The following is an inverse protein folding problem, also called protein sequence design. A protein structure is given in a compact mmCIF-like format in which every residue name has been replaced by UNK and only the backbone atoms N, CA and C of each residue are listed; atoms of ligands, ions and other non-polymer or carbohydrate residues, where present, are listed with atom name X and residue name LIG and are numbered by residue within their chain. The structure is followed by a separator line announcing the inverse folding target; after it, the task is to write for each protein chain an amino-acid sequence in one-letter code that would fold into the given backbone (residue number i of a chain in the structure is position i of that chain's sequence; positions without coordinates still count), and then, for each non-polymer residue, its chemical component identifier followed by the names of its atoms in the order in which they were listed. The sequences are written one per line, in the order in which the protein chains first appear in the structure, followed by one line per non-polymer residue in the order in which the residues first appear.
data_IF_850538727097
#
_entry.id   IF_850538727097
#
_cell.length_a   1.000
_cell.length_b   1.000
_cell.length_c   1.000
_cell.angle_alpha   90.00
_cell.angle_beta   90.00
_cell.angle_gamma   90.00
#
_symmetry.space_group_name_H-M   'P 1'
#
loop_
_entity.id
_entity.type
_entity.pdbx_description
1 polymer ?
#
# COMPACT_ATOMS: atom_id res chain seq x y z
N UNK A 1 57.86 -14.39 -39.09
CA UNK A 1 56.47 -13.95 -38.77
C UNK A 1 56.44 -13.41 -37.38
N UNK A 2 56.38 -11.89 -37.25
CA UNK A 2 56.48 -11.35 -35.79
C UNK A 2 54.88 -11.26 -35.84
N UNK A 3 54.58 -11.32 -34.62
CA UNK A 3 52.85 -11.30 -34.01
C UNK A 3 52.84 -9.68 -33.62
N UNK A 4 51.48 -9.37 -34.35
CA UNK A 4 50.62 -8.20 -35.01
C UNK A 4 50.77 -7.35 -33.83
N UNK A 5 51.19 -6.05 -33.92
CA UNK A 5 51.17 -4.71 -32.79
C UNK A 5 49.69 -4.11 -32.92
N UNK A 6 48.98 -3.36 -31.71
CA UNK A 6 47.39 -3.17 -31.90
C UNK A 6 48.36 -1.37 -32.71
N UNK A 7 47.25 -1.42 -33.46
CA UNK A 7 48.16 0.09 -33.98
C UNK A 7 47.62 1.87 -33.31
N UNK A 8 47.74 3.03 -33.57
CA UNK A 8 47.79 3.88 -32.43
C UNK A 8 46.61 4.63 -33.41
N UNK A 9 45.19 4.17 -32.36
CA UNK A 9 44.02 4.94 -33.23
C UNK A 9 42.88 4.53 -32.58
N UNK A 10 42.81 4.09 -31.28
CA UNK A 10 41.34 3.63 -30.67
C UNK A 10 41.81 4.56 -29.07
N UNK A 11 41.16 5.62 -28.93
CA UNK A 11 41.27 5.97 -27.65
C UNK A 11 40.48 5.31 -26.35
N UNK A 12 41.88 4.72 -25.62
CA UNK A 12 41.01 3.97 -24.50
C UNK A 12 39.69 4.03 -23.78
N UNK A 13 38.87 2.77 -24.39
CA UNK A 13 37.62 2.82 -23.77
C UNK A 13 37.62 3.42 -22.36
N UNK A 14 38.77 2.66 -21.94
CA UNK A 14 38.82 2.40 -20.09
C UNK A 14 39.04 3.58 -19.90
N UNK A 15 39.67 5.07 -20.54
CA UNK A 15 39.70 6.34 -20.30
C UNK A 15 38.53 7.04 -20.20
N UNK A 16 37.81 6.67 -21.43
CA UNK A 16 36.40 7.46 -21.50
C UNK A 16 35.97 6.95 -20.54
N UNK A 17 35.43 5.34 -20.34
CA UNK A 17 34.73 5.04 -19.23
C UNK A 17 35.22 6.15 -17.73
N UNK A 18 36.36 6.22 -17.35
CA UNK A 18 36.81 7.35 -16.27
C UNK A 18 36.40 8.01 -16.25
N UNK A 19 36.11 9.04 -17.46
CA UNK A 19 35.51 10.21 -17.75
C UNK A 19 33.93 10.54 -17.07
N UNK A 20 33.20 9.50 -17.29
CA UNK A 20 32.09 9.87 -17.25
C UNK A 20 31.82 9.33 -15.31
N UNK A 21 32.75 8.58 -15.05
CA UNK A 21 32.99 8.19 -13.72
C UNK A 21 32.87 10.05 -13.07
N UNK A 22 34.11 10.41 -13.53
CA UNK A 22 34.47 11.38 -12.80
C UNK A 22 33.98 12.66 -12.66
N UNK A 23 32.85 12.47 -13.42
CA UNK A 23 31.62 13.94 -13.65
C UNK A 23 30.45 13.64 -12.92
N UNK A 24 30.39 13.37 -11.80
CA UNK A 24 29.50 12.98 -10.35
C UNK A 24 28.38 14.62 -10.47
N UNK A 25 27.65 14.49 -10.95
CA UNK A 25 26.52 15.87 -11.64
C UNK A 25 26.74 16.81 -10.24
N UNK A 26 27.17 18.23 -10.54
CA UNK A 26 26.87 19.09 -9.60
C UNK A 26 25.72 19.61 -8.51
N UNK A 27 24.83 18.98 -8.37
CA UNK A 27 23.77 19.26 -7.96
C UNK A 27 23.25 18.91 -6.68
N UNK A 28 24.07 19.14 -5.64
CA UNK A 28 24.16 18.60 -4.19
C UNK A 28 22.58 19.57 -3.90
N UNK A 29 21.81 20.52 -4.26
CA UNK A 29 20.80 21.35 -4.36
C UNK A 29 19.75 20.20 -4.90
N UNK A 30 19.56 19.56 -5.79
CA UNK A 30 19.25 19.01 -6.34
C UNK A 30 18.80 18.10 -5.90
N UNK A 31 19.99 16.78 -5.17
CA UNK A 31 19.17 16.41 -4.61
C UNK A 31 18.35 16.57 -2.83
N UNK A 32 18.97 17.64 -2.46
CA UNK A 32 18.41 17.88 -1.20
C UNK A 32 16.94 18.26 -1.83
N UNK A 33 16.62 19.30 -2.73
CA UNK A 33 15.28 19.34 -3.06
C UNK A 33 14.18 18.22 -3.28
N UNK A 34 14.82 17.26 -3.98
CA UNK A 34 13.64 16.30 -4.34
C UNK A 34 13.74 15.36 -2.89
N UNK A 35 14.75 15.47 -1.88
CA UNK A 35 14.54 14.44 -0.60
C UNK A 35 13.23 15.45 -0.09
N UNK A 36 13.24 16.55 -0.18
CA UNK A 36 12.62 17.80 0.71
C UNK A 36 11.00 17.47 0.01
N UNK A 37 10.84 17.60 -1.18
CA UNK A 37 9.74 17.25 -2.01
C UNK A 37 9.23 15.78 -1.73
N UNK A 38 9.72 14.99 -1.51
CA UNK A 38 9.78 13.49 -0.57
C UNK A 38 8.95 13.56 -0.07
N UNK A 39 9.55 13.76 1.25
CA UNK A 39 9.18 14.31 2.48
C UNK A 39 7.55 15.58 2.57
N UNK A 40 7.69 16.22 1.39
CA UNK A 40 6.51 16.83 1.32
C UNK A 40 5.43 15.93 0.77
N UNK A 41 5.72 15.46 -0.10
CA UNK A 41 4.83 14.41 -0.89
C UNK A 41 4.39 13.28 0.51
N UNK A 42 5.20 12.56 1.06
CA UNK A 42 4.99 12.17 1.91
C UNK A 42 4.03 12.41 3.51
N UNK A 43 4.04 13.71 3.71
CA UNK A 43 3.31 14.11 5.10
C UNK A 43 2.03 14.24 4.16
N UNK A 44 2.19 14.84 2.95
CA UNK A 44 0.80 15.03 2.49
C UNK A 44 -0.01 14.24 2.26
N UNK A 45 0.34 13.15 1.44
CA UNK A 45 -0.01 12.33 1.53
C UNK A 45 -0.87 11.08 2.98
N UNK A 46 -0.17 11.06 3.96
CA UNK A 46 -0.34 10.73 5.38
C UNK A 46 -1.42 11.84 5.77
N UNK A 47 -1.54 13.38 5.53
CA UNK A 47 -2.28 14.09 6.12
C UNK A 47 -3.82 13.97 5.14
N UNK A 48 -3.27 13.65 3.84
CA UNK A 48 -5.04 13.79 3.36
C UNK A 48 -5.36 12.40 3.42
N UNK A 49 -4.51 11.21 3.45
CA UNK A 49 -5.45 9.87 4.59
C UNK A 49 -5.90 10.51 5.51
N UNK A 50 -5.04 10.78 6.69
CA UNK A 50 -5.93 10.84 7.99
C UNK A 50 -7.00 11.90 7.63
N UNK A 51 -6.74 12.93 7.03
CA UNK A 51 -8.07 13.51 6.59
C UNK A 51 -9.11 13.10 5.77
N UNK A 52 -9.34 12.40 5.16
CA UNK A 52 -10.14 11.35 4.57
C UNK A 52 -10.75 9.99 4.89
N UNK A 53 -10.39 10.09 5.79
CA UNK A 53 -10.83 8.82 6.97
C UNK A 53 -10.44 7.34 6.44
N UNK A 54 -9.33 7.64 5.45
CA UNK A 54 -9.27 6.12 4.66
C UNK A 54 -8.09 5.41 5.30
N UNK A 55 -7.63 5.95 6.70
CA UNK A 55 -6.57 5.27 7.33
C UNK A 55 -7.30 4.10 7.75
N UNK A 56 -8.45 3.55 7.25
CA UNK A 56 -9.17 2.22 7.07
C UNK A 56 -8.83 1.44 6.14
N UNK A 57 -7.63 2.07 4.93
CA UNK A 57 -7.44 1.11 3.53
C UNK A 57 -7.44 0.01 3.90
N UNK A 58 -7.81 -0.87 2.81
CA UNK A 58 -8.38 -2.42 3.15
C UNK A 58 -6.71 -3.38 3.04
N UNK A 59 -5.73 -2.47 2.84
CA UNK A 59 -4.71 -3.33 2.39
C UNK A 59 -3.62 -3.09 3.61
N UNK A 60 -3.70 -2.08 4.96
CA UNK A 60 -2.68 -1.79 6.27
C UNK A 60 -3.64 -2.25 7.64
N UNK A 61 -5.14 -2.47 7.44
CA UNK A 61 -6.04 -3.61 8.72
C UNK A 61 -5.73 -4.65 8.65
N UNK A 62 -4.46 -5.42 9.10
CA UNK A 62 -4.20 -6.21 9.26
C UNK A 62 -4.52 -6.62 10.70
N UNK A 63 -6.04 -7.25 10.69
CA UNK A 63 -5.84 -8.48 11.92
C UNK A 63 -5.56 -7.63 13.55
N UNK A 64 -6.77 -6.84 13.42
CA UNK A 64 -7.46 -6.64 14.60
C UNK A 64 -8.82 -6.53 14.41
N UNK A 65 -9.49 -7.49 13.74
CA UNK A 65 -10.81 -8.18 13.54
C UNK A 65 -11.21 -8.00 15.30
N UNK A 66 -12.28 -7.20 15.74
CA UNK A 66 -12.80 -7.16 17.16
C UNK A 66 -13.22 -8.76 16.98
N UNK A 67 -12.91 -9.25 17.70
CA UNK A 67 -13.16 -10.74 18.19
C UNK A 67 -14.71 -10.64 18.08
N UNK A 68 -14.99 -10.10 18.24
CA UNK A 68 -17.21 -9.98 18.29
C UNK A 68 -17.26 -10.29 16.69
N UNK A 69 -16.23 -9.12 15.54
CA UNK A 69 -16.12 -9.64 14.27
C UNK A 69 -16.04 -11.13 13.51
N UNK A 70 -14.71 -11.64 14.52
CA UNK A 70 -14.51 -13.11 13.95
C UNK A 70 -15.83 -14.16 13.98
N UNK A 71 -16.36 -14.07 15.39
CA UNK A 71 -17.72 -14.44 16.22
C UNK A 71 -18.86 -14.10 14.78
N UNK A 72 -19.20 -13.04 14.65
CA UNK A 72 -19.93 -13.27 13.28
C UNK A 72 -19.91 -13.41 12.39
N UNK A 73 -18.66 -13.50 11.92
CA UNK A 73 -17.93 -14.37 10.44
C UNK A 73 -18.27 -16.04 10.80
N UNK A 74 -18.11 -16.18 11.59
CA UNK A 74 -17.89 -18.02 12.33
C UNK A 74 -19.54 -18.59 12.37
N UNK A 75 -20.31 -17.62 12.92
CA UNK A 75 -22.07 -17.74 12.56
C UNK A 75 -22.46 -17.62 11.95
N UNK A 76 -22.12 -16.54 10.84
CA UNK A 76 -22.81 -16.60 9.43
C UNK A 76 -22.02 -17.82 8.36
N UNK A 77 -20.90 -18.49 8.45
CA UNK A 77 -20.35 -19.50 7.86
C UNK A 77 -21.29 -20.58 8.09
N UNK A 78 -21.22 -21.04 9.68
CA UNK A 78 -22.19 -21.85 9.89
C UNK A 78 -23.24 -21.91 9.37
N UNK A 79 -24.06 -20.73 9.64
CA UNK A 79 -25.97 -20.89 9.25
C UNK A 79 -25.52 -20.96 7.41
N UNK A 80 -24.29 -20.59 7.02
CA UNK A 80 -24.77 -20.54 5.19
C UNK A 80 -24.29 -22.20 5.14
N UNK A 81 -23.66 -23.13 5.94
CA UNK A 81 -23.14 -24.67 5.90
C UNK A 81 -24.20 -25.41 6.03
N UNK A 82 -25.34 -24.55 6.99
CA UNK A 82 -26.43 -25.46 7.24
C UNK A 82 -26.10 -26.32 8.99
N UNK A 83 -24.82 -25.84 9.47
CA UNK A 83 -24.50 -26.49 10.82
C UNK A 83 -25.27 -26.07 11.74
N UNK A 84 -26.36 -24.83 11.36
CA UNK A 84 -26.84 -24.06 12.80
C UNK A 84 -28.11 -23.92 12.17
N UNK A 85 -28.89 -24.23 12.93
CA UNK A 85 -31.07 -23.53 12.54
C UNK A 85 -31.50 -21.97 12.78
N UNK A 86 -31.94 -21.54 12.02
CA UNK A 86 -32.24 -20.34 11.76
C UNK A 86 -32.54 -19.69 13.36
N UNK A 87 -33.26 -20.24 13.92
CA UNK A 87 -33.53 -19.79 15.65
C UNK A 87 -32.51 -19.89 16.29
N UNK A 88 -31.15 -20.56 16.30
CA UNK A 88 -30.13 -20.42 16.98
C UNK A 88 -29.78 -19.46 16.41
N UNK A 89 -29.33 -19.11 15.35
CA UNK A 89 -28.68 -18.02 14.31
C UNK A 89 -28.88 -16.80 15.38
N UNK A 90 -29.99 -16.50 15.50
CA UNK A 90 -31.03 -15.45 15.20
C UNK A 90 -31.07 -15.47 17.34
N UNK A 91 -30.58 -16.43 18.00
CA UNK A 91 -30.64 -16.30 19.53
C UNK A 91 -28.72 -15.87 19.48
N UNK A 92 -27.89 -16.29 18.88
CA UNK A 92 -26.51 -16.34 18.75
C UNK A 92 -26.07 -15.11 18.63
N UNK A 93 -26.55 -14.25 16.99
CA UNK A 93 -26.90 -13.12 16.66
C UNK A 93 -27.01 -11.76 17.69
N UNK A 94 -27.91 -12.24 18.43
CA UNK A 94 -28.82 -11.36 19.54
C UNK A 94 -28.09 -10.97 20.71
N UNK A 95 -27.06 -12.51 20.90
CA UNK A 95 -25.91 -12.23 22.28
C UNK A 95 -25.03 -11.18 21.40
N UNK A 96 -24.51 -11.30 20.22
CA UNK A 96 -23.64 -10.54 19.74
C UNK A 96 -24.14 -8.88 19.23
N UNK A 97 -24.81 -8.64 20.03
CA UNK A 97 -25.61 -7.37 19.48
C UNK A 97 -25.58 -7.49 17.66
N UNK A 98 -25.71 -8.35 16.97
CA UNK A 98 -25.99 -8.07 16.13
C UNK A 98 -27.14 -8.77 14.90
N UNK A 99 -27.67 -7.82 14.38
CA UNK A 99 -28.79 -7.96 13.46
C UNK A 99 -28.60 -7.94 12.19
N UNK A 100 -28.54 -9.43 11.43
CA UNK A 100 -28.45 -9.97 10.16
C UNK A 100 -29.35 -8.95 8.92
N UNK A 101 -28.70 -8.58 8.52
CA UNK A 101 -29.69 -7.76 7.46
C UNK A 101 -29.92 -6.24 7.70
N UNK A 102 -28.89 -5.70 8.59
CA UNK A 102 -28.84 -4.22 8.75
C UNK A 102 -27.46 -3.78 8.47
N UNK A 103 -26.94 -4.32 7.81
CA UNK A 103 -25.11 -3.25 6.86
C UNK A 103 -25.52 -2.20 7.04
N UNK A 104 -24.73 -0.98 7.27
CA UNK A 104 -25.38 0.22 6.80
C UNK A 104 -24.74 0.50 5.84
N UNK A 105 -25.79 0.73 5.15
CA UNK A 105 -25.72 1.01 3.46
C UNK A 105 -24.85 1.89 3.42
N UNK A 106 -23.63 1.71 2.43
CA UNK A 106 -22.58 2.68 1.86
C UNK A 106 -22.89 4.31 1.71
N UNK A 107 -22.77 5.07 2.78
CA UNK A 107 -23.13 6.28 3.07
C UNK A 107 -22.96 6.74 1.47
N UNK A 108 -24.55 7.87 1.09
CA UNK A 108 -24.50 8.10 -0.20
C UNK A 108 -23.77 8.89 -0.48
N UNK A 109 -22.45 8.85 -1.47
CA UNK A 109 -21.19 9.35 -2.45
C UNK A 109 -21.48 10.84 -2.34
N UNK A 110 -21.48 11.87 -1.05
CA UNK A 110 -21.90 12.84 -1.81
C UNK A 110 -21.28 13.89 -2.85
N UNK A 111 -22.18 14.10 -3.80
CA UNK A 111 -21.87 14.63 -4.67
C UNK A 111 -21.20 16.11 -4.98
N UNK A 112 -20.13 16.38 -4.45
CA UNK A 112 -19.52 17.88 -4.46
C UNK A 112 -19.66 18.14 -5.82
N UNK A 113 -20.89 19.50 -5.96
CA UNK A 113 -21.21 20.08 -7.01
C UNK A 113 -19.85 21.16 -6.82
#
# INVERSE_FOLDING_TARGET
MPPNAPGPGFPDAAAQHAQWAAHGGPFPFLGGLMFLLLLLLLGATLFYLRRSGRLGGPALAGRAKSPEHEAREILATRFATGDISSDEFLERASVLNWTPGVEPLPAPRAKRR
#
